data_IF_968785099098
#
_entry.id   IF_968785099098
#
_cell.length_a   1.000
_cell.length_b   1.000
_cell.length_c   1.000
_cell.angle_alpha   90.00
_cell.angle_beta   90.00
_cell.angle_gamma   90.00
#
_symmetry.space_group_name_H-M   'P 1'
#
loop_
_entity.id
_entity.type
_entity.pdbx_description
1 polymer ?
#
# COMPACT_ATOMS: atom_id res chain seq x y z
N UNK A 1 6.65 1.42 2.15
CA UNK A 1 5.98 2.18 1.16
C UNK A 1 5.33 3.17 1.11
N UNK A 2 4.52 3.28 2.53
CA UNK A 2 3.99 4.98 3.22
C UNK A 2 4.98 5.89 2.76
N UNK A 3 5.81 5.60 3.85
CA UNK A 3 7.52 5.94 3.78
C UNK A 3 8.10 6.54 2.26
N UNK A 4 7.88 5.43 1.45
CA UNK A 4 8.85 5.32 0.16
C UNK A 4 7.57 6.78 -1.10
N UNK A 5 6.57 6.12 -0.52
CA UNK A 5 5.89 7.31 -1.39
C UNK A 5 6.09 8.81 -1.07
N UNK A 6 5.96 9.15 0.44
CA UNK A 6 6.06 10.46 0.53
C UNK A 6 7.41 10.77 0.08
N UNK A 7 8.41 10.22 0.34
CA UNK A 7 10.00 10.63 -0.47
C UNK A 7 10.27 10.54 -1.44
N UNK A 8 8.80 10.46 -2.37
CA UNK A 8 8.50 10.30 -3.78
C UNK A 8 7.92 12.04 -4.05
N UNK A 9 7.24 12.00 -3.28
CA UNK A 9 6.62 13.29 -3.40
C UNK A 9 7.18 14.54 -3.22
N UNK A 10 6.52 15.64 -4.48
CA UNK A 10 6.72 16.65 -4.27
C UNK A 10 6.93 17.42 -3.31
N UNK A 11 8.31 17.96 -2.68
CA UNK A 11 7.80 18.85 -1.41
C UNK A 11 7.47 20.22 -1.77
N UNK A 12 6.39 20.62 -1.09
CA UNK A 12 6.18 21.60 -1.67
C UNK A 12 6.65 22.57 -0.41
N UNK A 13 7.01 24.23 -0.89
CA UNK A 13 7.95 25.36 0.11
C UNK A 13 7.20 25.76 1.32
N UNK A 14 5.67 25.32 1.03
CA UNK A 14 4.73 25.47 2.12
C UNK A 14 5.00 24.88 3.24
N UNK A 15 5.46 24.04 3.12
CA UNK A 15 5.40 22.43 3.93
C UNK A 15 6.21 22.58 5.43
N UNK A 16 7.50 23.35 4.89
CA UNK A 16 8.24 23.74 6.53
C UNK A 16 7.95 24.70 7.27
N UNK A 17 6.63 25.39 6.47
CA UNK A 17 5.97 26.98 7.50
C UNK A 17 4.88 25.77 7.62
N UNK A 18 4.10 25.30 7.40
CA UNK A 18 3.10 24.17 7.88
C UNK A 18 3.51 23.79 9.06
N UNK A 19 4.78 22.89 8.58
CA UNK A 19 5.36 22.49 9.74
C UNK A 19 5.59 23.27 11.78
N UNK A 20 6.36 24.01 10.61
CA UNK A 20 6.90 25.18 11.75
C UNK A 20 5.61 26.21 12.91
N UNK A 21 4.33 25.49 11.94
CA UNK A 21 2.92 26.62 12.94
C UNK A 21 2.74 25.34 13.62
N UNK A 22 2.45 23.93 13.13
CA UNK A 22 2.04 23.05 13.83
C UNK A 22 3.04 22.71 15.42
N UNK A 23 4.25 22.89 15.08
CA UNK A 23 5.36 22.91 15.94
C UNK A 23 4.93 23.94 17.09
N UNK A 24 4.84 24.90 16.52
CA UNK A 24 4.74 26.39 17.91
C UNK A 24 3.61 26.20 18.55
N UNK A 25 2.46 25.19 18.07
CA UNK A 25 0.99 25.23 18.71
C UNK A 25 1.07 23.86 19.48
N UNK A 26 1.80 22.78 18.97
CA UNK A 26 2.15 21.69 20.22
C UNK A 26 2.96 21.92 21.50
N UNK A 27 3.94 22.50 20.86
CA UNK A 27 4.32 23.39 22.04
C UNK A 27 4.37 24.66 22.85
N UNK A 28 3.36 25.55 22.48
CA UNK A 28 2.98 26.72 23.07
C UNK A 28 3.09 27.03 24.79
N UNK A 29 3.16 25.63 25.25
CA UNK A 29 3.22 25.67 27.11
C UNK A 29 5.17 25.67 27.38
N UNK A 30 5.71 25.52 26.45
CA UNK A 30 6.85 24.71 26.26
C UNK A 30 8.01 26.12 26.25
N UNK A 31 8.50 27.00 26.78
CA UNK A 31 9.22 28.01 26.26
C UNK A 31 10.59 28.03 25.59
N UNK A 32 11.14 27.01 26.07
CA UNK A 32 12.66 25.89 25.91
C UNK A 32 12.85 25.43 24.61
N UNK A 33 11.15 24.85 24.27
CA UNK A 33 11.59 24.26 22.63
C UNK A 33 10.86 25.26 21.89
N UNK A 34 9.76 26.39 22.02
CA UNK A 34 9.81 27.33 21.23
C UNK A 34 10.90 28.72 20.94
N UNK A 35 11.89 28.46 21.74
CA UNK A 35 13.11 29.03 21.07
C UNK A 35 14.10 27.99 20.33
N UNK A 36 14.09 26.97 20.13
CA UNK A 36 14.66 25.87 19.55
C UNK A 36 13.71 25.96 18.08
N UNK A 37 12.41 26.12 18.27
CA UNK A 37 11.61 25.99 16.53
C UNK A 37 12.21 27.59 16.43
N UNK A 38 11.89 28.60 16.61
CA UNK A 38 12.54 29.34 16.21
C UNK A 38 14.15 29.61 15.27
N UNK A 39 15.08 29.22 16.54
CA UNK A 39 16.42 28.68 15.57
C UNK A 39 16.76 27.59 14.45
N UNK A 40 15.63 26.68 14.57
CA UNK A 40 15.62 26.13 13.56
C UNK A 40 14.49 26.67 12.19
N UNK A 41 13.84 27.80 12.18
CA UNK A 41 12.69 28.16 11.30
C UNK A 41 13.85 28.93 10.80
N UNK A 42 15.08 29.82 11.21
CA UNK A 42 15.91 30.61 10.66
C UNK A 42 17.13 29.38 10.09
N UNK A 43 17.70 28.96 10.56
CA UNK A 43 18.98 28.40 10.46
C UNK A 43 19.00 26.92 10.27
N UNK A 44 18.16 26.31 9.81
CA UNK A 44 17.53 25.09 9.03
C UNK A 44 18.49 25.14 7.83
N UNK A 45 19.14 23.96 7.42
CA UNK A 45 19.07 23.32 6.04
C UNK A 45 19.53 21.76 5.88
N UNK A 46 19.43 21.80 4.39
CA UNK A 46 19.32 20.08 4.25
C UNK A 46 21.21 19.40 4.72
N UNK A 47 21.84 20.08 4.81
CA UNK A 47 23.21 19.45 4.95
C UNK A 47 23.09 19.58 6.84
N UNK A 48 22.26 19.83 7.31
CA UNK A 48 22.47 20.18 8.93
C UNK A 48 21.29 19.00 9.61
N UNK A 49 20.28 18.19 8.59
CA UNK A 49 19.71 17.31 9.32
C UNK A 49 19.90 16.10 10.34
N UNK A 50 21.23 15.88 10.02
CA UNK A 50 21.93 15.07 11.17
C UNK A 50 21.77 15.45 12.43
N UNK A 51 22.50 16.36 13.04
CA UNK A 51 22.81 17.32 13.48
C UNK A 51 21.75 17.98 14.69
N UNK A 52 20.52 17.64 13.53
CA UNK A 52 19.15 18.67 13.74
C UNK A 52 18.39 17.17 14.52
N UNK A 53 18.49 15.81 14.18
CA UNK A 53 17.80 14.80 14.16
C UNK A 53 18.34 14.06 16.09
N UNK A 54 19.87 14.46 16.20
CA UNK A 54 20.43 13.81 17.67
C UNK A 54 20.37 14.53 18.10
N UNK A 55 20.30 15.98 18.38
CA UNK A 55 19.47 17.18 19.61
C UNK A 55 18.62 16.84 20.08
N UNK A 56 18.10 16.23 21.42
CA UNK A 56 17.36 16.94 22.33
C UNK A 56 16.60 17.95 21.96
N UNK A 57 15.33 17.74 20.97
CA UNK A 57 14.66 18.90 20.88
C UNK A 57 13.47 18.66 20.26
N UNK A 58 12.45 19.05 20.11
CA UNK A 58 10.98 19.12 19.05
C UNK A 58 11.33 18.31 18.18
N UNK A 59 11.80 18.71 17.18
CA UNK A 59 12.22 17.56 16.01
C UNK A 59 12.13 15.97 16.24
N UNK A 60 13.40 15.62 16.91
CA UNK A 60 13.20 14.20 16.99
C UNK A 60 11.99 13.78 17.97
N UNK A 61 11.60 14.47 19.43
CA UNK A 61 10.06 13.99 19.86
C UNK A 61 8.79 13.77 18.86
N UNK A 62 9.32 14.90 18.27
CA UNK A 62 7.31 14.56 17.12
C UNK A 62 7.62 13.81 16.36
N UNK A 63 8.89 13.46 15.71
CA UNK A 63 8.91 12.68 14.26
C UNK A 63 8.61 11.13 14.95
N UNK A 64 9.66 11.50 16.44
CA UNK A 64 8.96 9.23 16.40
C UNK A 64 7.88 9.01 17.07
N UNK A 65 6.94 10.51 17.93
CA UNK A 65 5.47 10.09 18.07
C UNK A 65 4.98 9.69 17.10
N UNK A 66 5.25 10.87 15.56
CA UNK A 66 4.73 10.68 14.24
C UNK A 66 4.88 9.29 14.15
N UNK A 67 5.79 8.70 13.90
CA UNK A 67 5.91 7.71 13.42
C UNK A 67 5.64 6.30 14.75
N UNK A 68 5.38 6.33 15.72
CA UNK A 68 4.72 5.25 16.40
C UNK A 68 3.44 5.20 16.53
N UNK A 69 2.65 6.65 16.28
CA UNK A 69 0.95 6.37 16.49
C UNK A 69 0.42 6.66 14.54
N UNK A 70 1.29 6.33 13.50
CA UNK A 70 1.30 6.39 12.14
C UNK A 70 0.46 7.89 11.89
N UNK A 71 0.74 9.07 12.46
CA UNK A 71 0.07 10.16 11.97
C UNK A 71 0.40 10.81 10.80
N UNK A 72 -0.35 10.47 9.77
CA UNK A 72 -0.07 10.33 8.33
C UNK A 72 0.24 11.89 8.40
N UNK A 73 -0.47 13.25 8.89
CA UNK A 73 -0.34 14.76 8.49
C UNK A 73 0.71 14.94 9.10
N UNK A 74 1.01 14.18 10.15
CA UNK A 74 2.85 14.75 10.60
C UNK A 74 3.62 14.30 10.09
N UNK A 75 3.95 13.27 9.61
CA UNK A 75 4.64 12.64 8.46
C UNK A 75 4.83 13.06 7.32
N UNK A 76 3.28 13.34 7.05
CA UNK A 76 3.42 14.25 5.44
C UNK A 76 4.06 15.73 5.67
N UNK A 77 4.22 16.25 6.39
CA UNK A 77 4.93 17.24 7.26
C UNK A 77 6.74 17.08 7.71
N UNK A 78 6.33 15.81 7.73
CA UNK A 78 8.02 15.57 7.79
C UNK A 78 8.44 15.16 6.60
N UNK A 79 7.93 14.94 5.41
CA UNK A 79 8.58 14.65 4.55
C UNK A 79 10.10 15.30 4.03
N UNK A 80 9.90 16.58 3.96
CA UNK A 80 11.36 17.13 3.74
C UNK A 80 12.52 16.83 4.37
N UNK A 81 11.94 16.94 6.12
CA UNK A 81 13.63 16.45 7.16
C UNK A 81 13.21 15.32 7.01
N UNK A 82 12.56 13.96 6.59
CA UNK A 82 12.84 12.55 6.46
C UNK A 82 13.90 12.21 5.11
N UNK A 83 13.10 13.24 4.27
CA UNK A 83 14.58 13.33 2.75
C UNK A 83 15.47 13.86 2.89
N UNK A 84 15.66 15.02 3.70
CA UNK A 84 17.27 15.49 4.15
C UNK A 84 18.12 14.36 4.94
N UNK A 85 17.23 13.91 5.78
CA UNK A 85 18.42 13.04 6.64
C UNK A 85 18.27 11.61 5.69
N UNK A 86 17.61 10.78 4.60
CA UNK A 86 18.07 10.08 4.07
C UNK A 86 19.18 10.58 3.09
N UNK A 87 19.02 11.68 2.49
CA UNK A 87 20.13 11.80 1.63
C UNK A 87 21.73 12.39 2.52
N UNK A 88 21.73 12.65 3.70
CA UNK A 88 22.82 13.02 4.37
C UNK A 88 23.64 11.12 4.56
N UNK A 89 22.30 10.47 5.24
CA UNK A 89 22.50 8.81 5.30
C UNK A 89 23.13 8.31 4.19
N UNK A 90 22.96 8.93 2.87
CA UNK A 90 23.75 8.11 1.43
C UNK A 90 24.75 8.96 1.82
N UNK A 91 24.97 10.26 1.92
CA UNK A 91 26.70 11.22 1.87
C UNK A 91 27.54 10.43 2.49
N UNK A 92 26.90 9.80 3.95
CA UNK A 92 27.73 9.33 4.68
C UNK A 92 27.52 8.10 5.19
N UNK A 93 27.13 7.40 4.04
CA UNK A 93 26.97 5.37 4.11
C UNK A 93 28.45 4.79 4.70
N UNK A 94 28.21 4.09 5.42
CA UNK A 94 28.65 3.16 6.11
C UNK A 94 29.51 2.47 4.69
N UNK A 95 30.91 2.07 4.29
CA UNK A 95 31.80 1.21 3.56
C UNK A 95 31.99 0.14 4.04
N UNK A 96 31.79 -0.27 5.39
CA UNK A 96 32.50 -1.78 5.45
C UNK A 96 30.96 -2.50 6.58
N UNK A 97 31.30 -3.58 6.76
CA UNK A 97 30.59 -4.46 7.67
C UNK A 97 30.40 -3.81 8.55
N UNK A 98 29.43 -3.76 9.68
CA UNK A 98 29.01 -3.06 10.79
C UNK A 98 28.26 -3.94 11.52
N UNK A 99 28.87 -3.68 12.84
CA UNK A 99 27.97 -4.61 13.98
C UNK A 99 27.83 -3.34 15.10
N UNK A 100 26.74 -3.47 14.87
CA UNK A 100 25.70 -2.35 15.76
C UNK A 100 25.00 -2.37 17.18
N UNK A 101 24.50 -2.34 18.13
CA UNK A 101 23.64 -2.39 19.46
C UNK A 101 23.34 -1.56 19.33
N UNK A 102 21.78 -2.07 20.09
CA UNK A 102 20.85 -1.07 20.78
C UNK A 102 20.13 -2.26 21.78
N UNK A 103 19.98 -1.37 23.09
CA UNK A 103 19.19 -1.92 24.31
C UNK A 103 17.90 -1.66 24.25
N UNK A 104 16.91 -2.52 24.86
CA UNK A 104 15.37 -1.76 25.83
C UNK A 104 14.93 -2.57 26.27
N UNK A 105 13.68 -2.33 26.79
CA UNK A 105 12.70 -3.57 27.65
C UNK A 105 11.84 -3.76 26.68
N UNK A 106 11.34 -4.94 26.84
CA UNK A 106 10.24 -5.81 26.08
C UNK A 106 9.43 -6.48 26.90
N UNK A 107 8.00 -6.59 26.48
CA UNK A 107 7.31 -7.44 27.64
C UNK A 107 8.10 -9.23 26.82
N UNK A 108 7.78 -9.92 28.01
CA UNK A 108 8.62 -11.56 28.01
C UNK A 108 7.51 -12.34 26.60
N UNK A 109 6.05 -11.36 26.90
CA UNK A 109 4.92 -11.57 25.56
C UNK A 109 5.49 -11.34 24.53
N UNK A 110 5.90 -10.39 23.95
CA UNK A 110 6.46 -10.24 23.15
C UNK A 110 7.42 -10.89 22.08
N UNK A 111 8.95 -11.03 23.54
CA UNK A 111 10.09 -12.02 23.24
C UNK A 111 9.44 -12.99 23.05
N UNK A 112 8.57 -13.96 23.51
CA UNK A 112 8.36 -15.10 23.06
C UNK A 112 7.57 -15.26 21.58
N UNK A 113 6.49 -14.03 21.43
CA UNK A 113 6.05 -13.99 20.24
C UNK A 113 7.24 -14.57 19.04
N UNK A 114 8.01 -13.36 19.08
CA UNK A 114 9.57 -13.34 18.27
C UNK A 114 10.27 -14.37 18.34
N UNK A 115 10.30 -15.44 19.05
CA UNK A 115 11.30 -16.45 19.05
C UNK A 115 10.25 -17.06 17.62
N UNK A 116 8.71 -17.25 18.08
CA UNK A 116 8.01 -17.87 17.20
C UNK A 116 8.47 -17.31 14.92
N UNK A 117 9.06 -16.26 15.28
CA UNK A 117 9.20 -15.33 14.02
C UNK A 117 11.16 -15.94 13.39
N UNK A 118 11.74 -16.86 13.99
CA UNK A 118 12.75 -17.07 13.82
C UNK A 118 13.09 -16.98 12.71
N UNK A 119 14.02 -16.70 11.66
CA UNK A 119 14.18 -16.94 10.20
C UNK A 119 13.03 -16.11 9.35
N UNK A 120 12.12 -15.16 10.12
CA UNK A 120 11.31 -14.08 9.28
C UNK A 120 12.00 -12.71 9.56
N UNK A 121 11.42 -12.21 8.70
CA UNK A 121 11.76 -10.77 8.38
C UNK A 121 10.81 -9.46 9.50
N UNK A 122 11.26 -8.67 9.36
CA UNK A 122 11.35 -7.38 10.47
C UNK A 122 11.24 -6.42 10.29
N UNK A 123 10.58 -5.30 10.03
CA UNK A 123 10.42 -4.07 9.69
C UNK A 123 10.34 -3.42 10.37
N UNK A 124 11.50 -2.29 10.71
CA UNK A 124 11.83 -1.16 11.76
C UNK A 124 10.83 -0.15 10.88
N UNK A 125 9.59 0.51 11.86
CA UNK A 125 8.69 1.61 11.59
C UNK A 125 9.40 3.33 11.89
N UNK A 126 10.97 3.44 12.38
CA UNK A 126 11.50 4.54 13.03
C UNK A 126 13.12 4.31 12.24
N UNK A 127 13.65 5.58 12.62
CA UNK A 127 14.91 5.97 12.48
C UNK A 127 15.55 4.70 13.61
N UNK A 128 16.67 4.25 13.50
CA UNK A 128 17.25 3.57 14.49
C UNK A 128 18.46 3.74 14.99
N UNK A 129 18.43 4.44 15.96
CA UNK A 129 19.50 4.86 16.83
C UNK A 129 20.31 3.50 17.26
N UNK A 130 21.88 3.02 16.89
CA UNK A 130 22.74 2.53 17.36
C UNK A 130 23.44 2.98 17.24
N UNK A 131 24.67 2.34 18.59
CA UNK A 131 25.88 2.12 18.86
C UNK A 131 26.95 1.00 18.22
N UNK A 132 28.27 1.42 18.12
CA UNK A 132 29.06 0.06 18.06
C UNK A 132 29.40 -0.30 19.20
N UNK A 133 29.46 0.34 20.31
CA UNK A 133 29.85 -0.42 21.65
C UNK A 133 28.99 -0.93 22.69
N UNK A 134 29.06 -2.12 22.39
CA UNK A 134 28.54 -2.82 23.21
C UNK A 134 27.41 -2.37 24.45
N UNK A 135 28.90 -1.71 25.49
CA UNK A 135 28.42 -1.52 26.73
C UNK A 135 28.18 -0.21 26.96
N UNK A 136 28.25 0.62 26.05
CA UNK A 136 27.38 1.64 25.90
C UNK A 136 25.66 1.48 25.69
N UNK A 137 25.46 0.94 24.64
CA UNK A 137 24.16 -0.17 24.88
C UNK A 137 23.50 -0.99 25.59
N UNK A 138 24.56 -1.43 26.75
CA UNK A 138 24.08 -1.81 28.19
C UNK A 138 23.60 -0.84 28.85
N UNK A 139 24.61 0.10 28.97
CA UNK A 139 24.33 1.41 29.65
C UNK A 139 23.44 1.83 30.14
N UNK A 140 22.83 2.28 28.58
CA UNK A 140 21.48 2.56 28.32
C UNK A 140 20.06 1.96 28.83
N UNK A 141 20.39 1.27 28.76
CA UNK A 141 19.08 -0.01 29.93
C UNK A 141 18.76 0.36 31.06
N UNK A 142 19.87 1.04 31.88
CA UNK A 142 19.99 1.75 33.15
C UNK A 142 20.14 0.67 34.46
N UNK A 143 19.91 1.00 35.77
CA UNK A 143 19.88 -0.14 36.95
C UNK A 143 19.01 -1.22 36.39
N UNK A 144 19.10 -2.05 36.12
CA UNK A 144 18.34 -3.26 36.08
C UNK A 144 17.23 -3.83 37.04
N UNK A 145 17.06 -3.29 38.06
CA UNK A 145 16.24 -3.15 39.51
C UNK A 145 14.80 -2.97 38.77
N UNK A 146 14.65 -2.63 37.91
CA UNK A 146 13.28 -2.51 37.95
C UNK A 146 12.73 -3.44 36.88
N UNK A 147 12.37 -4.34 36.89
CA UNK A 147 11.28 -5.90 36.71
C UNK A 147 10.69 -6.12 37.27
N UNK A 148 9.53 -5.33 38.20
CA UNK A 148 8.52 -5.66 37.97
C UNK A 148 7.83 -7.22 36.90
N UNK A 149 7.81 -8.33 36.93
CA UNK A 149 7.98 -9.42 36.34
C UNK A 149 7.78 -9.85 35.25
N UNK A 150 7.49 -8.99 34.49
CA UNK A 150 7.03 -9.08 33.00
C UNK A 150 7.82 -8.14 31.75
N UNK A 151 8.87 -7.85 31.95
CA UNK A 151 9.70 -7.24 31.59
C UNK A 151 10.77 -7.77 31.39
N UNK A 152 11.54 -7.84 30.14
CA UNK A 152 12.82 -8.35 29.90
C UNK A 152 13.70 -7.31 28.90
N UNK A 153 14.79 -7.47 29.58
CA UNK A 153 15.80 -6.62 28.75
C UNK A 153 16.66 -7.03 27.79
N UNK A 154 16.56 -6.62 26.59
CA UNK A 154 16.77 -6.90 25.58
C UNK A 154 18.18 -6.34 24.74
N UNK A 155 19.20 -7.25 24.29
CA UNK A 155 19.87 -6.46 23.43
C UNK A 155 19.92 -6.95 21.79
N UNK A 156 19.24 -6.02 21.53
CA UNK A 156 19.85 -6.42 19.71
C UNK A 156 21.66 -5.95 19.34
N UNK A 157 21.15 -7.12 18.16
CA UNK A 157 22.82 -7.43 17.63
C UNK A 157 22.85 -7.25 16.12
N UNK A 158 22.69 -6.46 15.34
CA UNK A 158 22.42 -5.91 14.17
C UNK A 158 24.01 -5.94 13.44
N UNK A 159 23.81 -7.01 12.43
CA UNK A 159 24.33 -6.55 11.50
C UNK A 159 24.42 -6.21 10.15
N UNK A 160 25.14 -5.31 9.46
CA UNK A 160 24.64 -4.70 8.14
C UNK A 160 26.03 -4.55 7.53
N UNK A 161 25.76 -5.15 6.33
CA UNK A 161 26.63 -5.07 5.47
C UNK A 161 26.25 -4.31 4.56
N UNK A 162 26.87 -3.07 4.17
CA UNK A 162 26.32 -1.90 3.12
C UNK A 162 26.81 -2.14 1.57
N UNK A 163 27.13 -3.68 1.75
CA UNK A 163 28.03 -4.16 0.06
C UNK A 163 26.51 -4.78 -0.51
N UNK A 164 25.95 -5.27 0.03
CA UNK A 164 24.86 -5.64 -0.24
C UNK A 164 23.34 -4.67 -0.85
N UNK A 165 23.13 -5.15 -2.78
CA UNK A 165 22.46 -3.83 -3.16
C UNK A 165 21.28 -3.97 -2.97
N UNK A 166 20.62 -2.80 -2.97
CA UNK A 166 19.19 -2.80 -2.65
C UNK A 166 18.59 -2.44 -0.65
N UNK A 167 19.78 -2.34 0.08
CA UNK A 167 19.54 -1.88 1.32
C UNK A 167 19.99 -0.65 1.77
N UNK A 168 18.77 -0.75 2.49
CA UNK A 168 19.22 1.36 2.82
C UNK A 168 19.77 1.37 3.44
N UNK A 169 20.57 3.06 3.24
CA UNK A 169 21.40 3.84 3.68
C UNK A 169 21.30 3.50 5.50
N UNK A 170 22.57 3.42 5.87
CA UNK A 170 23.15 3.65 7.17
C UNK A 170 24.65 4.04 7.62
N UNK A 171 24.61 5.01 8.63
CA UNK A 171 25.49 5.95 8.37
C UNK A 171 26.46 5.54 9.82
N UNK A 172 27.88 5.84 10.09
CA UNK A 172 28.55 6.21 11.14
C UNK A 172 28.27 7.89 11.69
N UNK A 173 27.54 8.48 12.05
CA UNK A 173 26.97 9.49 12.48
C UNK A 173 27.34 10.38 13.77
N UNK A 174 28.49 9.57 14.60
CA UNK A 174 29.40 9.58 15.77
C UNK A 174 29.85 11.74 15.43
N UNK A 175 30.87 11.76 14.45
CA UNK A 175 30.20 13.42 14.08
C UNK A 175 29.69 14.63 13.74
N UNK A 176 28.56 13.50 13.88
CA UNK A 176 27.20 14.79 14.09
C UNK A 176 25.92 14.57 15.26
N UNK A 177 26.73 13.57 16.07
CA UNK A 177 25.52 12.76 17.53
C UNK A 177 26.02 14.03 18.38
N UNK A 178 24.65 14.36 19.00
CA UNK A 178 24.51 15.27 20.37
C UNK A 178 25.73 14.78 21.29
N UNK A 179 25.98 13.39 21.26
CA UNK A 179 26.73 12.33 22.43
C UNK A 179 27.89 11.90 21.54
N UNK A 180 28.57 12.39 21.60
CA UNK A 180 29.82 11.76 20.53
C UNK A 180 30.67 10.85 20.65
N UNK A 181 30.69 10.52 22.49
CA UNK A 181 31.11 9.17 22.74
C UNK A 181 30.08 7.96 23.00
N UNK A 182 28.99 7.90 22.38
CA UNK A 182 28.13 7.28 21.88
C UNK A 182 28.41 6.37 20.36
N UNK A 183 29.46 6.27 19.71
CA UNK A 183 29.94 5.74 18.59
C UNK A 183 28.41 5.72 17.43
N UNK A 184 27.73 6.97 17.54
CA UNK A 184 26.31 6.51 17.29
C UNK A 184 26.31 5.74 15.19
N UNK A 185 25.47 4.92 15.15
CA UNK A 185 25.22 4.18 13.56
C UNK A 185 23.68 4.49 13.65
N UNK A 186 23.62 5.75 12.59
CA UNK A 186 21.71 5.38 12.90
C UNK A 186 21.38 5.21 11.00
N UNK A 187 20.73 4.24 11.23
CA UNK A 187 19.88 3.60 10.44
C UNK A 187 18.40 3.60 9.61
N UNK A 188 18.48 3.98 8.04
CA UNK A 188 17.36 4.50 7.75
C UNK A 188 16.15 4.19 8.14
N UNK A 189 14.95 4.90 7.72
CA UNK A 189 14.02 4.41 8.54
C UNK A 189 12.60 3.56 7.44
N UNK A 190 12.24 2.81 7.71
CA UNK A 190 11.59 1.33 7.11
C UNK A 190 12.89 0.13 6.80
N UNK A 191 13.73 0.03 7.43
CA UNK A 191 14.85 -0.80 7.42
C UNK A 191 14.42 -1.85 7.88
N UNK A 192 14.69 -3.26 6.67
CA UNK A 192 13.81 -4.43 7.11
C UNK A 192 15.31 -5.46 7.80
N UNK A 193 14.80 -6.20 8.34
CA UNK A 193 15.59 -6.98 9.65
C UNK A 193 15.46 -8.53 9.19
N UNK A 194 16.34 -9.59 8.92
CA UNK A 194 16.31 -10.70 9.08
C UNK A 194 16.63 -11.43 10.81
N UNK A 195 15.56 -11.68 11.55
CA UNK A 195 15.36 -12.31 12.69
C UNK A 195 16.20 -13.38 12.85
N UNK A 196 17.22 -13.36 13.02
CA UNK A 196 18.58 -14.84 12.62
C UNK A 196 18.88 -15.83 13.94
N UNK A 197 18.55 -14.99 15.14
CA UNK A 197 18.37 -15.70 16.45
C UNK A 197 18.72 -15.15 17.74
N UNK A 198 17.81 -16.09 18.47
CA UNK A 198 17.49 -15.32 20.09
C UNK A 198 17.68 -15.94 20.96
N UNK A 199 19.27 -15.39 21.32
CA UNK A 199 19.74 -16.35 22.91
C UNK A 199 19.72 -15.59 23.98
N UNK A 200 20.30 -16.08 24.98
CA UNK A 200 19.98 -15.72 26.81
C UNK A 200 21.46 -15.66 27.23
N UNK A 201 21.92 -14.48 27.27
CA UNK A 201 22.93 -14.43 28.22
C UNK A 201 22.55 -13.36 30.05
N UNK A 202 22.79 -14.83 31.11
CA UNK A 202 22.11 -14.37 31.78
C UNK A 202 20.38 -13.39 31.69
N UNK A 203 20.61 -12.65 32.53
CA UNK A 203 19.26 -12.11 32.52
C UNK A 203 18.76 -11.05 31.00
N UNK A 204 19.87 -10.75 30.31
CA UNK A 204 19.88 -10.17 29.27
C UNK A 204 19.90 -11.30 27.49
N UNK A 205 18.46 -10.91 27.15
CA UNK A 205 18.01 -11.42 26.07
C UNK A 205 18.88 -10.87 24.93
N UNK A 206 19.38 -11.36 24.37
CA UNK A 206 19.88 -11.28 22.98
C UNK A 206 18.95 -11.65 21.46
N UNK A 207 19.11 -11.01 20.80
CA UNK A 207 18.09 -10.58 19.57
C UNK A 207 18.97 -10.22 18.37
N UNK A 208 19.81 -11.18 17.69
CA UNK A 208 20.20 -10.83 16.70
C UNK A 208 19.78 -10.85 15.17
N UNK A 209 19.87 -9.94 14.45
CA UNK A 209 19.27 -8.79 13.41
C UNK A 209 20.33 -8.75 12.19
N UNK A 210 19.72 -9.93 11.33
CA UNK A 210 21.02 -9.16 9.86
C UNK A 210 20.07 -8.19 8.95
N UNK A 211 20.70 -6.75 8.77
CA UNK A 211 20.16 -5.74 8.09
C UNK A 211 20.07 -6.25 6.45
N UNK A 212 18.90 -6.29 5.88
CA UNK A 212 18.24 -7.01 4.81
C UNK A 212 18.01 -6.29 3.45
N UNK A 213 18.04 -6.74 2.35
CA UNK A 213 17.98 -5.80 0.83
C UNK A 213 16.47 -5.86 0.19
N UNK A 214 15.89 -4.69 0.20
CA UNK A 214 14.62 -4.78 -0.63
C UNK A 214 14.36 -4.89 -2.05
N UNK A 215 15.75 -5.55 -2.48
CA UNK A 215 16.08 -6.28 -3.64
C UNK A 215 16.26 -7.54 -3.48
N UNK A 216 16.30 -8.38 -2.21
CA UNK A 216 16.11 -9.90 -1.84
C UNK A 216 15.51 -10.69 -2.24
N UNK A 217 16.38 -11.91 -2.61
CA UNK A 217 14.90 -13.04 -2.87
C UNK A 217 13.66 -13.34 -2.50
N UNK A 218 13.76 -13.24 -1.21
CA UNK A 218 12.59 -13.57 -0.30
C UNK A 218 11.72 -12.04 0.03
N UNK A 219 12.45 -10.67 -0.50
CA UNK A 219 11.26 -9.36 -0.25
C UNK A 219 10.90 -9.37 -1.02
N UNK A 220 12.15 -9.05 -2.54
CA UNK A 220 11.28 -8.76 -3.88
C UNK A 220 10.21 -9.04 -5.03
N UNK A 221 9.46 -10.52 -4.37
CA UNK A 221 8.29 -10.88 -5.05
C UNK A 221 7.21 -9.96 -4.16
N UNK A 222 7.36 -9.71 -2.91
CA UNK A 222 6.44 -9.14 -2.62
C UNK A 222 6.47 -7.42 -2.61
N UNK A 223 7.35 -7.17 -2.74
CA UNK A 223 7.72 -5.50 -3.01
C UNK A 223 7.27 -5.77 -4.61
N UNK A 224 7.88 -6.10 -5.85
CA UNK A 224 7.25 -6.29 -7.00
C UNK A 224 5.55 -6.57 -7.26
N UNK A 225 5.18 -7.16 -6.02
CA UNK A 225 3.79 -7.66 -6.10
C UNK A 225 2.68 -5.95 -6.00
N UNK A 226 3.15 -5.94 -4.41
CA UNK A 226 3.18 -4.16 -4.01
C UNK A 226 3.19 -3.68 -5.51
N UNK A 227 4.13 -3.39 -5.80
CA UNK A 227 4.29 -2.46 -6.81
C UNK A 227 3.43 -2.63 -8.18
N UNK A 228 2.63 -3.81 -8.46
CA UNK A 228 1.90 -3.96 -9.54
C UNK A 228 0.64 -3.63 -8.65
N UNK A 229 0.34 -3.95 -7.83
CA UNK A 229 -1.29 -3.58 -7.23
C UNK A 229 -1.06 -2.05 -6.36
N UNK A 230 0.04 -1.25 -6.62
CA UNK A 230 -0.16 -0.20 -6.05
C UNK A 230 0.35 0.99 -7.38
N UNK A 231 0.75 0.09 -8.46
CA UNK A 231 1.59 0.95 -9.24
C UNK A 231 1.36 0.67 -10.57
N UNK A 232 0.03 0.50 -10.80
CA UNK A 232 -0.40 0.92 -12.57
C UNK A 232 0.62 1.46 -13.27
N UNK A 233 1.10 1.39 -14.34
CA UNK A 233 2.30 2.00 -14.79
C UNK A 233 1.63 3.70 -15.75
N UNK A 234 2.20 4.42 -14.70
CA UNK A 234 1.58 5.96 -15.25
C UNK A 234 0.63 7.13 -14.29
N UNK A 235 0.59 6.19 -12.73
CA UNK A 235 0.88 7.39 -11.79
C UNK A 235 1.36 7.58 -11.03
N UNK A 236 1.55 9.67 -11.03
CA UNK A 236 2.07 10.18 -10.10
C UNK A 236 2.28 9.63 -8.34
N UNK A 237 3.56 10.15 -7.84
CA UNK A 237 3.70 10.16 -6.65
C UNK A 237 2.73 10.14 -5.90
N UNK A 238 2.47 10.90 -6.39
CA UNK A 238 0.61 11.09 -5.58
C UNK A 238 -0.47 10.05 -5.90
N UNK A 239 -0.36 9.93 -6.77
CA UNK A 239 -1.64 8.50 -6.78
C UNK A 239 -1.43 7.23 -5.54
N UNK A 240 0.19 6.93 -5.96
CA UNK A 240 0.89 5.72 -5.42
C UNK A 240 -0.08 6.08 -3.98
N UNK A 241 0.82 7.58 -2.77
CA UNK A 241 0.17 7.71 -1.91
C UNK A 241 -1.02 7.47 -1.02
N UNK A 242 -2.29 7.98 -2.41
CA UNK A 242 -3.35 7.92 -1.89
C UNK A 242 -3.82 6.14 -1.96
N UNK A 243 -3.62 5.53 -3.02
CA UNK A 243 -3.45 4.19 -3.14
C UNK A 243 -3.46 3.77 -1.42
N UNK A 244 -2.05 3.68 -1.11
CA UNK A 244 -1.19 3.24 -0.16
C UNK A 244 -2.37 3.50 1.42
N UNK A 245 -2.93 5.60 1.16
CA UNK A 245 -4.15 5.66 2.21
C UNK A 245 -5.30 4.59 2.42
N UNK A 246 -5.50 5.14 0.90
CA UNK A 246 -7.27 3.85 0.77
C UNK A 246 -6.89 2.31 1.40
N UNK A 247 -5.63 1.82 1.21
CA UNK A 247 -5.72 0.42 1.40
C UNK A 247 -5.54 0.32 3.12
N UNK A 248 -5.07 1.26 3.65
CA UNK A 248 -4.86 1.38 5.22
C UNK A 248 -6.19 2.03 6.18
N UNK A 249 -7.84 1.97 5.10
CA UNK A 249 -8.62 2.47 5.37
C UNK A 249 -8.80 4.42 5.56
N UNK A 250 -7.79 5.01 5.37
CA UNK A 250 -7.69 6.04 5.62
C UNK A 250 -8.20 7.32 4.32
N UNK A 251 -9.31 6.59 4.37
CA UNK A 251 -9.64 7.53 2.86
C UNK A 251 -10.28 8.95 3.10
N UNK A 252 -10.65 9.30 4.27
CA UNK A 252 -10.73 10.49 4.52
C UNK A 252 -9.18 12.14 4.24
N UNK A 253 -8.46 11.22 4.64
CA UNK A 253 -6.81 11.40 4.56
C UNK A 253 -6.39 11.19 3.26
N UNK A 254 -7.15 10.27 2.59
CA UNK A 254 -6.23 10.02 1.09
C UNK A 254 -7.12 11.22 -0.11
N UNK A 255 -8.46 11.60 0.52
CA UNK A 255 -9.51 12.77 -0.10
C UNK A 255 -8.68 13.44 -0.23
N UNK A 256 -8.62 14.22 1.16
CA UNK A 256 -7.93 15.31 1.28
C UNK A 256 -7.06 15.83 0.95
N UNK A 257 -5.77 15.04 0.86
CA UNK A 257 -4.55 15.02 0.08
C UNK A 257 -4.42 15.40 -1.54
N UNK A 258 -5.70 14.81 -2.16
CA UNK A 258 -6.24 14.56 -3.71
C UNK A 258 -6.40 15.98 -3.58
N UNK A 259 -7.51 16.49 -2.85
CA UNK A 259 -7.90 17.92 -2.96
C UNK A 259 -7.21 19.17 -2.66
N UNK A 260 -5.49 18.77 -1.71
CA UNK A 260 -4.48 19.78 -1.69
C UNK A 260 -4.14 20.20 -3.15
N UNK A 261 -3.87 18.93 -3.50
CA UNK A 261 -3.15 19.04 -5.29
C UNK A 261 -3.86 19.41 -6.36
N UNK A 262 -5.34 19.23 -5.86
CA UNK A 262 -5.97 20.27 -6.90
C UNK A 262 -6.27 21.69 -7.14
N UNK A 263 -5.68 21.91 -5.20
CA UNK A 263 -5.31 23.57 -5.61
C UNK A 263 -3.88 23.78 -5.57
N UNK A 264 -2.82 23.45 -5.47
CA UNK A 264 -1.44 23.80 -6.04
C UNK A 264 -1.38 23.71 -7.25
N UNK A 265 -0.71 24.81 -7.57
CA UNK A 265 -0.53 24.99 -9.08
C UNK A 265 0.55 24.57 -9.89
N UNK A 266 -0.03 24.03 -10.64
CA UNK A 266 1.26 23.23 -11.56
C UNK A 266 2.22 23.71 -11.65
N UNK A 267 3.11 23.40 -11.89
CA UNK A 267 4.47 23.87 -12.21
C UNK A 267 4.54 24.56 -13.86
N UNK A 268 5.12 25.59 -13.88
CA UNK A 268 4.80 26.85 -15.14
C UNK A 268 5.89 26.24 -16.35
N UNK A 269 6.04 24.90 -15.69
CA UNK A 269 6.95 24.27 -17.25
C UNK A 269 6.28 22.98 -17.63
N UNK A 270 4.88 22.74 -17.21
CA UNK A 270 4.16 21.66 -18.09
C UNK A 270 3.35 21.99 -19.19
N UNK A 271 2.90 21.86 -20.45
CA UNK A 271 1.66 22.04 -21.03
C UNK A 271 0.18 22.52 -20.62
N UNK A 272 -0.71 22.82 -21.19
CA UNK A 272 -1.67 23.08 -20.31
C UNK A 272 -2.35 22.04 -21.00
N UNK A 273 -2.40 20.96 -21.46
CA UNK A 273 -2.65 19.70 -22.03
C UNK A 273 -1.86 18.83 -21.19
N UNK A 274 -1.04 18.72 -20.43
CA UNK A 274 -0.55 17.62 -19.36
C UNK A 274 -1.21 18.15 -18.09
N UNK A 275 -1.56 19.12 -17.91
CA UNK A 275 -2.11 20.08 -16.47
C UNK A 275 -3.55 19.39 -16.77
N UNK A 276 -4.18 19.68 -17.99
CA UNK A 276 -5.49 19.00 -17.85
C UNK A 276 -5.95 17.59 -17.76
N UNK A 277 -4.66 16.80 -17.99
CA UNK A 277 -4.60 14.91 -18.15
C UNK A 277 -4.42 15.13 -17.05
N UNK A 278 -3.13 15.59 -15.98
CA UNK A 278 -3.09 15.32 -14.76
C UNK A 278 -4.33 15.30 -13.75
N UNK A 279 -5.45 16.90 -14.30
CA UNK A 279 -6.71 17.11 -13.46
C UNK A 279 -7.71 15.87 -13.26
N UNK A 280 -7.59 15.21 -14.68
CA UNK A 280 -8.58 13.72 -14.91
C UNK A 280 -7.95 13.00 -14.15
N UNK A 281 -6.83 12.73 -13.51
CA UNK A 281 -6.14 11.02 -13.14
C UNK A 281 -6.32 11.99 -12.06
N UNK A 282 -6.67 13.11 -11.32
CA UNK A 282 -6.78 13.56 -9.53
C UNK A 282 -8.86 13.49 -9.50
N UNK A 283 -9.18 13.19 -10.46
CA UNK A 283 -10.73 13.30 -10.65
C UNK A 283 -11.11 11.44 -10.42
N UNK A 284 -10.34 10.66 -11.07
CA UNK A 284 -10.63 9.42 -11.38
C UNK A 284 -10.37 8.75 -9.66
N UNK A 285 -9.02 9.49 -9.29
CA UNK A 285 -8.69 9.29 -8.25
C UNK A 285 -9.04 9.28 -6.42
N UNK A 286 -9.74 10.38 -6.76
CA UNK A 286 -11.30 11.01 -6.00
C UNK A 286 -12.49 10.10 -6.63
N UNK A 287 -12.75 9.34 -7.38
CA UNK A 287 -13.69 8.97 -7.52
C UNK A 287 -13.43 7.32 -6.76
N UNK A 288 -11.90 7.20 -7.19
CA UNK A 288 -12.05 5.77 -6.72
C UNK A 288 -12.13 5.47 -5.13
N UNK A 289 -11.69 6.91 -4.49
CA UNK A 289 -11.57 6.74 -2.83
C UNK A 289 -13.06 6.75 -2.70
N UNK A 290 -13.74 7.84 -2.75
CA UNK A 290 -15.01 7.54 -2.86
C UNK A 290 -15.89 6.47 -3.03
N UNK A 291 -15.81 5.46 -4.13
CA UNK A 291 -16.24 3.96 -4.22
C UNK A 291 -15.72 3.23 -3.51
N UNK A 292 -14.64 3.28 -2.44
CA UNK A 292 -14.03 2.38 -1.76
C UNK A 292 -14.51 2.74 -0.67
N UNK A 293 -14.89 3.89 0.05
CA UNK A 293 -15.75 4.43 0.73
C UNK A 293 -17.42 4.40 1.03
N UNK A 294 -17.74 3.40 -0.61
CA UNK A 294 -19.29 3.23 -0.42
C UNK A 294 -20.43 4.48 -0.66
N UNK A 295 -19.36 5.56 -0.75
CA UNK A 295 -20.57 6.72 -1.68
C UNK A 295 -20.10 6.67 -2.98
N UNK A 296 -20.95 5.93 -3.62
CA UNK A 296 -20.95 5.84 -5.47
C UNK A 296 -21.76 6.91 -5.78
N UNK A 297 -21.78 7.73 -5.31
CA UNK A 297 -22.62 9.61 -5.63
C UNK A 297 -21.32 10.17 -6.10
N UNK A 298 -21.05 10.58 -5.00
CA UNK A 298 -19.41 11.38 -5.30
C UNK A 298 -19.02 10.22 -5.96
N UNK A 299 -18.85 9.45 -6.01
CA UNK A 299 -17.84 8.45 -7.03
C UNK A 299 -17.88 8.72 -8.67
N UNK A 300 -19.28 8.72 -8.78
CA UNK A 300 -19.78 8.92 -10.10
C UNK A 300 -19.48 10.51 -10.21
N UNK A 301 -19.74 11.62 -9.50
CA UNK A 301 -19.67 13.18 -9.92
C UNK A 301 -18.16 13.32 -10.05
N UNK A 302 -17.22 12.62 -9.51
CA UNK A 302 -15.58 12.40 -9.87
C UNK A 302 -15.28 11.59 -11.13
N UNK A 303 -16.00 10.43 -11.85
CA UNK A 303 -16.15 10.49 -12.70
C UNK A 303 -16.57 11.05 -14.17
N UNK A 304 -17.56 11.69 -13.81
CA UNK A 304 -18.08 12.39 -14.82
C UNK A 304 -17.16 13.98 -15.11
N UNK A 305 -16.66 14.20 -13.74
CA UNK A 305 -15.50 15.30 -14.10
C UNK A 305 -14.49 14.90 -15.08
N UNK A 306 -14.18 13.90 -14.11
CA UNK A 306 -12.98 13.14 -15.21
C UNK A 306 -13.16 12.49 -16.57
N UNK A 307 -14.25 12.50 -16.90
CA UNK A 307 -14.88 12.48 -18.41
C UNK A 307 -14.55 13.36 -19.29
N UNK A 308 -15.57 14.89 -18.56
CA UNK A 308 -15.60 16.02 -19.17
C UNK A 308 -14.41 16.68 -19.51
N UNK A 309 -12.82 16.59 -18.99
CA UNK A 309 -11.69 16.93 -18.96
C UNK A 309 -10.91 15.68 -20.06
N UNK A 310 -11.13 14.46 -19.92
CA UNK A 310 -10.47 13.96 -20.79
C UNK A 310 -11.72 13.91 -22.71
N UNK A 311 -13.03 14.18 -22.98
CA UNK A 311 -13.42 14.45 -24.04
C UNK A 311 -13.08 16.12 -24.77
N UNK A 312 -12.41 16.50 -23.90
CA UNK A 312 -11.92 17.97 -24.39
C UNK A 312 -10.68 17.89 -24.75
N UNK A 313 -9.79 17.09 -24.31
CA UNK A 313 -7.87 16.79 -24.47
C UNK A 313 -8.04 15.84 -26.01
N UNK A 314 -9.32 15.22 -26.40
CA UNK A 314 -9.51 15.15 -28.18
C UNK A 314 -7.72 14.51 -28.86
N UNK A 315 -7.88 13.17 -27.89
CA UNK A 315 -6.87 12.26 -28.82
C UNK A 315 -8.37 11.41 -28.94
N UNK A 316 -8.71 11.43 -30.05
CA UNK A 316 -9.48 10.78 -30.44
C UNK A 316 -9.32 9.27 -30.24
N UNK A 317 -10.48 8.05 -29.37
CA UNK A 317 -9.61 7.49 -29.17
C UNK A 317 -8.77 6.52 -27.91
N UNK A 318 -8.84 7.63 -27.02
CA UNK A 318 -7.59 7.57 -25.83
C UNK A 318 -8.14 6.29 -25.09
N UNK A 319 -7.44 4.86 -24.89
CA UNK A 319 -7.64 4.16 -24.35
C UNK A 319 -8.21 4.11 -22.87
N UNK A 320 -7.86 5.20 -22.18
CA UNK A 320 -8.47 5.94 -20.77
C UNK A 320 -9.82 6.29 -20.41
N UNK A 321 -10.39 6.97 -21.71
CA UNK A 321 -11.71 7.26 -21.80
C UNK A 321 -12.56 5.43 -21.26
N UNK A 322 -12.22 4.72 -22.08
CA UNK A 322 -12.79 3.09 -21.85
C UNK A 322 -12.60 2.88 -20.52
N UNK A 323 -11.39 3.48 -19.75
CA UNK A 323 -11.08 3.24 -18.56
C UNK A 323 -12.08 3.96 -17.41
N UNK A 324 -12.67 4.88 -17.69
CA UNK A 324 -13.02 6.08 -16.94
C UNK A 324 -14.91 5.32 -17.07
N UNK A 325 -15.42 4.82 -18.45
CA UNK A 325 -16.48 4.40 -18.96
C UNK A 325 -17.03 3.13 -17.91
N UNK A 326 -15.50 1.93 -17.13
CA UNK A 326 -15.60 1.42 -17.07
C UNK A 326 -16.10 1.48 -15.70
N UNK A 327 -15.43 1.97 -15.18
CA UNK A 327 -15.36 2.67 -13.85
C UNK A 327 -17.06 2.96 -13.48
N UNK A 328 -17.52 4.08 -14.08
CA UNK A 328 -18.75 4.48 -14.51
C UNK A 328 -19.93 3.39 -14.12
N UNK A 329 -19.63 2.85 -15.86
CA UNK A 329 -20.51 1.23 -15.52
C UNK A 329 -20.26 0.17 -14.04
N UNK A 330 -19.55 -0.02 -13.84
CA UNK A 330 -18.79 -0.20 -12.32
C UNK A 330 -20.14 -0.08 -11.01
N UNK A 331 -19.83 1.70 -11.03
CA UNK A 331 -20.90 2.74 -10.13
C UNK A 331 -22.23 1.74 -10.20
N UNK A 332 -22.43 2.30 -11.71
CA UNK A 332 -23.95 2.31 -12.07
C UNK A 332 -24.26 0.83 -11.34
N UNK A 333 -23.47 -0.37 -11.65
CA UNK A 333 -24.04 -1.69 -11.30
C UNK A 333 -24.00 -1.96 -9.89
N UNK A 334 -22.86 -1.47 -9.37
CA UNK A 334 -23.34 -1.31 -7.82
C UNK A 334 -24.41 -0.68 -6.43
N UNK A 335 -24.92 0.41 -7.94
CA UNK A 335 -26.22 1.11 -7.26
C UNK A 335 -27.33 0.36 -7.82
N UNK A 336 -27.52 -0.70 -8.33
CA UNK A 336 -28.28 -1.38 -9.35
C UNK A 336 -29.01 -0.79 -10.22
N UNK A 337 -28.36 0.18 -10.66
CA UNK A 337 -28.46 0.55 -12.13
C UNK A 337 -28.15 -0.32 -13.53
N UNK A 338 -28.49 -1.45 -13.49
CA UNK A 338 -27.66 -3.07 -14.72
C UNK A 338 -28.25 -1.97 -16.29
N UNK A 339 -29.39 -1.25 -16.48
CA UNK A 339 -29.64 -0.31 -18.01
C UNK A 339 -28.08 0.34 -18.05
N UNK A 340 -28.07 1.02 -17.20
CA UNK A 340 -27.00 2.98 -17.45
C UNK A 340 -25.51 1.95 -17.31
N UNK A 341 -25.63 0.82 -16.60
CA UNK A 341 -24.17 0.29 -16.15
C UNK A 341 -23.81 -0.84 -18.10
N UNK A 342 -24.78 -1.07 -18.18
CA UNK A 342 -25.10 -1.87 -19.83
C UNK A 342 -24.83 -0.94 -20.58
N UNK A 343 -24.98 0.32 -20.95
CA UNK A 343 -24.85 1.04 -21.50
C UNK A 343 -23.30 2.15 -21.37
N UNK A 344 -23.03 2.16 -20.54
CA UNK A 344 -21.49 2.55 -20.36
C UNK A 344 -20.69 1.67 -20.70
N UNK A 345 -20.79 0.22 -20.71
CA UNK A 345 -20.11 -1.09 -20.97
C UNK A 345 -19.98 -1.44 -22.36
N UNK A 346 -21.07 -1.26 -23.14
CA UNK A 346 -21.29 -1.16 -24.67
C UNK A 346 -19.94 -0.03 -25.10
N UNK A 347 -20.48 1.43 -24.66
CA UNK A 347 -19.33 2.64 -25.13
C UNK A 347 -17.81 1.87 -24.88
N UNK A 348 -17.20 0.86 -23.87
CA UNK A 348 -16.21 0.30 -23.53
C UNK A 348 -15.61 -0.92 -24.54
N UNK A 349 -16.47 -1.33 -24.95
CA UNK A 349 -16.85 -2.63 -25.72
C UNK A 349 -16.41 -1.64 -27.42
N UNK A 350 -17.30 -0.96 -28.01
CA UNK A 350 -16.86 -0.38 -29.20
C UNK A 350 -15.26 0.10 -28.97
N UNK A 351 -14.61 0.86 -28.15
CA UNK A 351 -13.34 1.88 -28.14
C UNK A 351 -12.51 0.27 -27.95
N UNK A 352 -12.62 -0.60 -27.54
CA UNK A 352 -11.59 -1.89 -27.52
C UNK A 352 -11.74 -2.35 -28.57
N UNK A 353 -12.78 -2.98 -29.17
CA UNK A 353 -12.78 -3.20 -30.93
C UNK A 353 -12.25 -2.81 -31.74
N UNK A 354 -11.92 -1.78 -31.64
CA UNK A 354 -10.95 -0.73 -32.48
C UNK A 354 -9.48 -0.44 -32.07
N UNK A 355 -9.16 -1.31 -31.00
CA UNK A 355 -8.03 -0.71 -30.53
C UNK A 355 -7.11 -2.06 -30.03
N UNK A 356 -7.90 -3.31 -29.88
CA UNK A 356 -7.25 -4.63 -28.87
C UNK A 356 -7.66 -5.25 -29.93
N UNK A 357 -6.94 -6.51 -30.15
CA UNK A 357 -6.59 -7.26 -30.73
C UNK A 357 -7.96 -8.66 -30.11
N UNK A 358 -8.74 -9.03 -31.03
CA UNK A 358 -9.99 -9.72 -31.08
C UNK A 358 -9.63 -10.66 -29.88
N UNK A 359 -8.89 -11.39 -29.36
CA UNK A 359 -8.33 -12.13 -27.85
C UNK A 359 -7.59 -10.90 -26.83
N UNK A 360 -8.09 -10.13 -26.80
CA UNK A 360 -7.39 -9.72 -25.70
C UNK A 360 -8.11 -10.18 -24.56
N UNK A 361 -7.08 -10.02 -23.27
CA UNK A 361 -7.83 -10.60 -22.20
C UNK A 361 -9.27 -9.83 -21.24
N UNK A 362 -8.76 -7.96 -21.73
CA UNK A 362 -9.65 -6.94 -21.31
C UNK A 362 -11.18 -7.31 -22.00
N UNK A 363 -11.11 -7.98 -23.23
CA UNK A 363 -12.48 -7.67 -23.60
C UNK A 363 -13.65 -9.28 -23.06
N UNK A 364 -12.67 -9.96 -22.47
CA UNK A 364 -13.21 -11.18 -22.03
C UNK A 364 -13.78 -10.56 -20.70
N UNK A 365 -12.80 -9.72 -19.40
CA UNK A 365 -13.46 -9.02 -18.41
C UNK A 365 -14.64 -8.38 -18.89
N UNK A 366 -14.97 -7.44 -19.77
CA UNK A 366 -16.04 -7.08 -20.03
C UNK A 366 -17.01 -7.45 -20.62
N UNK A 367 -17.07 -8.52 -21.32
CA UNK A 367 -18.31 -9.48 -21.68
C UNK A 367 -18.32 -10.36 -20.46
N UNK A 368 -17.66 -10.42 -19.22
CA UNK A 368 -18.21 -10.71 -18.34
C UNK A 368 -19.09 -10.18 -16.97
N UNK A 369 -18.38 -8.80 -17.50
CA UNK A 369 -19.40 -7.56 -16.43
C UNK A 369 -20.86 -7.50 -17.39
N UNK A 370 -20.78 -7.57 -18.80
CA UNK A 370 -22.30 -7.07 -19.19
C UNK A 370 -23.04 -8.15 -19.51
N UNK A 371 -22.41 -9.55 -19.15
CA UNK A 371 -22.88 -11.16 -19.27
C UNK A 371 -24.11 -10.96 -17.44
N UNK A 372 -23.07 -10.56 -16.22
CA UNK A 372 -23.39 -9.89 -15.24
C UNK A 372 -24.89 -9.52 -15.55
N UNK A 373 -24.51 -8.07 -15.70
CA UNK A 373 -25.54 -7.08 -16.16
C UNK A 373 -26.74 -7.59 -16.93
N UNK A 374 -26.80 -8.52 -17.69
CA UNK A 374 -27.95 -9.50 -18.11
C UNK A 374 -28.91 -10.26 -17.09
N UNK A 375 -27.92 -10.78 -16.50
CA UNK A 375 -28.46 -11.60 -15.63
C UNK A 375 -29.47 -11.22 -14.06
N UNK A 376 -28.40 -10.10 -14.28
CA UNK A 376 -29.35 -9.17 -13.10
C UNK A 376 -30.61 -8.33 -13.99
N UNK A 377 -30.82 -8.37 -15.01
CA UNK A 377 -32.25 -8.00 -15.57
C UNK A 377 -32.67 -8.73 -16.59
N UNK A 378 -32.14 -10.46 -15.32
CA UNK A 378 -33.30 -11.65 -15.71
C UNK A 378 -33.30 -12.02 -17.14
N UNK A 379 -32.28 -11.52 -17.95
CA UNK A 379 -31.89 -11.77 -19.36
C UNK A 379 -31.09 -12.97 -19.27
N UNK A 380 -31.37 -14.33 -19.14
CA UNK A 380 -30.21 -15.22 -18.90
C UNK A 380 -29.69 -15.89 -19.84
N UNK A 381 -30.92 -15.71 -20.98
CA UNK A 381 -29.97 -16.38 -22.32
C UNK A 381 -29.23 -15.06 -22.92
N UNK A 382 -29.23 -14.24 -23.10
CA UNK A 382 -27.76 -13.16 -23.52
C UNK A 382 -26.79 -13.22 -22.12
N UNK A 383 -27.13 -13.45 -21.42
CA UNK A 383 -26.18 -13.48 -20.23
C UNK A 383 -25.29 -15.11 -20.40
N UNK A 384 -25.63 -16.13 -20.80
CA UNK A 384 -24.67 -17.16 -21.40
C UNK A 384 -23.99 -16.68 -22.47
N UNK A 385 -25.12 -16.36 -23.34
CA UNK A 385 -24.18 -15.72 -24.46
C UNK A 385 -23.09 -14.95 -24.39
N UNK A 386 -22.82 -13.76 -23.19
CA UNK A 386 -21.97 -12.79 -23.09
C UNK A 386 -20.53 -13.88 -22.43
N UNK A 387 -21.48 -14.90 -21.26
CA UNK A 387 -20.33 -15.93 -20.46
C UNK A 387 -19.82 -16.52 -21.94
N UNK A 388 -20.19 -17.57 -22.52
CA UNK A 388 -19.56 -18.28 -23.27
C UNK A 388 -18.56 -17.59 -23.91
N UNK A 389 -18.40 -16.14 -24.91
CA UNK A 389 -18.30 -14.84 -24.95
C UNK A 389 -16.32 -15.06 -24.14
N UNK A 390 -17.07 -14.69 -23.15
CA UNK A 390 -15.82 -14.60 -22.77
C UNK A 390 -14.73 -15.77 -22.55
N UNK A 391 -15.46 -16.61 -21.44
CA UNK A 391 -14.98 -18.18 -21.93
C UNK A 391 -13.92 -18.27 -22.77
N UNK A 392 -14.35 -18.21 -23.95
CA UNK A 392 -13.37 -18.24 -25.29
C UNK A 392 -12.45 -17.37 -25.26
N UNK A 393 -12.51 -16.13 -24.77
CA UNK A 393 -11.33 -15.22 -24.35
C UNK A 393 -10.07 -15.48 -23.80
N UNK A 394 -10.75 -15.97 -22.59
CA UNK A 394 -10.04 -16.47 -21.63
C UNK A 394 -9.08 -17.52 -21.60
N UNK A 395 -9.47 -18.54 -22.21
CA UNK A 395 -9.12 -19.84 -22.32
C UNK A 395 -7.95 -19.84 -23.40
N UNK A 396 -7.68 -18.66 -24.37
CA UNK A 396 -7.21 -18.56 -25.04
C UNK A 396 -5.39 -17.63 -24.25
N UNK A 397 -5.96 -17.09 -23.14
CA UNK A 397 -5.59 -15.89 -22.43
C UNK A 397 -4.49 -15.85 -21.18
N UNK A 398 -6.07 -17.17 -20.29
CA UNK A 398 -5.33 -17.02 -18.70
C UNK A 398 -5.17 -18.25 -18.55
N UNK A 399 -4.02 -18.91 -17.96
CA UNK A 399 -4.05 -19.82 -17.59
C UNK A 399 -5.22 -20.86 -16.73
N UNK A 400 -5.44 -22.42 -16.58
CA UNK A 400 -6.96 -22.41 -16.62
C UNK A 400 -7.84 -22.90 -15.55
N UNK A 401 -6.76 -22.17 -14.45
CA UNK A 401 -6.51 -21.92 -12.68
C UNK A 401 -7.01 -20.21 -12.32
N UNK A 402 -7.13 -19.52 -13.58
CA UNK A 402 -7.24 -18.12 -13.07
C UNK A 402 -8.98 -18.03 -12.90
N UNK A 403 -8.97 -17.12 -11.69
CA UNK A 403 -10.31 -16.83 -10.52
C UNK A 403 -11.31 -16.71 -11.25
N UNK A 404 -11.13 -15.79 -12.80
CA UNK A 404 -12.04 -14.98 -13.64
C UNK A 404 -12.95 -16.48 -14.33
N UNK A 405 -12.19 -17.47 -14.44
CA UNK A 405 -13.21 -18.58 -14.52
C UNK A 405 -14.21 -19.33 -13.62
N UNK A 406 -13.44 -18.93 -12.34
CA UNK A 406 -14.55 -19.59 -11.29
C UNK A 406 -15.78 -18.75 -11.54
N UNK A 407 -15.43 -17.24 -11.42
CA UNK A 407 -16.52 -16.26 -11.44
C UNK A 407 -17.92 -16.28 -12.63
N UNK A 408 -16.89 -17.09 -13.42
CA UNK A 408 -17.85 -17.48 -14.60
C UNK A 408 -18.83 -18.58 -14.60
N UNK A 409 -18.17 -19.77 -14.09
CA UNK A 409 -18.74 -20.73 -13.58
C UNK A 409 -19.66 -20.55 -12.64
N UNK A 410 -19.32 -19.78 -11.59
CA UNK A 410 -20.39 -19.80 -10.53
C UNK A 410 -21.42 -18.93 -11.16
N UNK A 411 -21.75 -18.22 -11.69
CA UNK A 411 -22.88 -17.44 -12.75
C UNK A 411 -23.68 -18.27 -13.39
N UNK A 412 -22.84 -18.84 -14.54
CA UNK A 412 -23.90 -20.04 -15.21
C UNK A 412 -24.04 -20.92 -14.29
N UNK A 413 -23.62 -21.51 -13.25
CA UNK A 413 -24.26 -21.94 -12.23
C UNK A 413 -25.70 -21.60 -11.82
N UNK A 414 -26.00 -20.28 -11.64
CA UNK A 414 -26.88 -19.73 -11.31
C UNK A 414 -28.08 -19.62 -12.15
N UNK A 415 -27.49 -19.34 -13.50
CA UNK A 415 -28.69 -19.10 -14.58
C UNK A 415 -28.99 -20.51 -14.73
N UNK A 416 -28.59 -21.66 -14.64
CA UNK A 416 -28.76 -23.20 -14.33
C UNK A 416 -29.80 -23.34 -13.50
N UNK A 417 -29.92 -23.21 -12.48
CA UNK A 417 -30.67 -23.70 -11.26
C UNK A 417 -31.66 -22.31 -11.88
N UNK A 418 -31.95 -20.82 -12.11
CA UNK A 418 -33.02 -20.51 -12.81
C UNK A 418 -33.90 -21.22 -13.42
N UNK A 419 -33.05 -21.81 -14.98
CA UNK A 419 -33.47 -22.89 -15.77
C UNK A 419 -33.71 -24.04 -14.98
N UNK A 420 -33.61 -24.92 -13.70
CA UNK A 420 -34.42 -25.92 -13.42
C UNK A 420 -33.52 -26.99 -13.91
N UNK A 421 -32.40 -26.22 -14.29
CA UNK A 421 -31.23 -27.66 -14.99
C UNK A 421 -30.36 -27.74 -13.82
N UNK A 422 -30.82 -28.47 -12.75
CA UNK A 422 -29.85 -28.78 -11.42
C UNK A 422 -28.51 -29.58 -12.12
N UNK A 423 -28.05 -30.39 -12.98
CA UNK A 423 -27.30 -30.89 -13.37
C UNK A 423 -25.92 -30.31 -14.24
N UNK A 424 -26.68 -29.54 -14.99
CA UNK A 424 -25.38 -28.51 -15.59
C UNK A 424 -25.48 -27.75 -14.70
N UNK A 425 -26.09 -26.84 -13.50
CA UNK A 425 -26.01 -25.88 -12.72
C UNK A 425 -24.62 -26.75 -11.89
N UNK A 426 -24.75 -27.52 -11.25
CA UNK A 426 -23.92 -28.70 -10.46
C UNK A 426 -22.56 -29.10 -11.04
N UNK A 427 -22.14 -28.90 -12.30
CA UNK A 427 -21.31 -29.61 -12.83
C UNK A 427 -20.29 -28.05 -13.50
N UNK A 428 -21.09 -26.89 -13.55
CA UNK A 428 -20.52 -25.86 -13.33
C UNK A 428 -19.92 -25.06 -12.13
N UNK A 429 -21.15 -25.53 -10.90
CA UNK A 429 -20.65 -25.15 -9.72
C UNK A 429 -19.53 -26.10 -9.21
N UNK A 430 -19.04 -27.06 -9.49
CA UNK A 430 -17.95 -28.08 -8.91
C UNK A 430 -16.62 -27.62 -9.92
N UNK A 431 -16.76 -27.06 -11.10
CA UNK A 431 -15.65 -26.26 -11.63
C UNK A 431 -15.64 -25.35 -11.34
N UNK A 432 -16.06 -24.54 -10.31
CA UNK A 432 -15.81 -22.94 -9.65
C UNK A 432 -15.28 -23.66 -8.49
N UNK A 433 -15.71 -24.58 -7.83
CA UNK A 433 -15.00 -25.16 -6.32
C UNK A 433 -13.61 -25.80 -6.56
N UNK A 434 -13.34 -26.31 -7.52
CA UNK A 434 -11.83 -26.53 -8.10
C UNK A 434 -10.50 -25.61 -8.20
N UNK A 435 -11.48 -24.36 -8.80
CA UNK A 435 -10.56 -23.45 -8.98
C UNK A 435 -10.36 -22.51 -7.89
N UNK A 436 -11.53 -22.21 -7.12
CA UNK A 436 -11.34 -21.57 -5.92
C UNK A 436 -10.26 -22.03 -4.98
N UNK A 437 -10.42 -23.61 -4.70
CA UNK A 437 -9.80 -24.00 -3.93
C UNK A 437 -8.47 -24.18 -4.05
N UNK A 438 -8.21 -24.13 -4.82
CA UNK A 438 -6.88 -24.17 -5.60
C UNK A 438 -6.26 -22.84 -5.63
N UNK A 439 -7.23 -21.44 -5.54
CA UNK A 439 -6.13 -19.95 -6.05
C UNK A 439 -6.63 -19.92 -4.48
N UNK A 440 -7.80 -19.67 -3.67
CA UNK A 440 -7.87 -18.94 -2.60
C UNK A 440 -7.90 -19.85 -1.13
N UNK A 441 -8.10 -21.10 -1.84
CA UNK A 441 -8.46 -22.32 -0.50
C UNK A 441 -9.36 -22.50 0.24
N UNK A 442 -10.38 -23.67 0.77
CA UNK A 442 -11.42 -24.28 0.82
C UNK A 442 -12.14 -23.17 1.92
N UNK A 443 -11.17 -22.18 2.39
CA UNK A 443 -11.78 -21.49 4.06
C UNK A 443 -12.14 -19.66 3.60
N UNK A 444 -12.05 -19.56 1.99
CA UNK A 444 -12.41 -18.55 1.82
C UNK A 444 -13.78 -18.83 1.61
N UNK A 445 -14.36 -17.00 1.79
CA UNK A 445 -15.99 -17.00 2.01
C UNK A 445 -16.18 -17.37 0.49
N UNK A 446 -15.91 -17.21 -0.95
CA UNK A 446 -16.39 -17.85 -2.25
C UNK A 446 -16.23 -19.61 -2.24
N UNK A 447 -15.24 -19.51 -1.83
CA UNK A 447 -15.45 -21.55 -1.48
C UNK A 447 -16.37 -22.12 -0.79
N UNK A 448 -16.50 -21.24 -0.17
CA UNK A 448 -18.02 -21.88 1.13
C UNK A 448 -19.54 -21.60 0.64
N UNK A 449 -19.44 -20.51 -0.16
CA UNK A 449 -20.45 -20.18 -0.68
C UNK A 449 -20.78 -21.06 -2.33
N UNK A 450 -19.52 -21.51 -3.19
CA UNK A 450 -19.76 -22.50 -4.01
C UNK A 450 -20.10 -23.97 -3.45
N UNK A 451 -19.65 -23.99 -2.20
CA UNK A 451 -20.11 -25.35 -1.52
C UNK A 451 -21.53 -25.16 -0.99
N UNK A 452 -21.92 -24.25 -0.36
CA UNK A 452 -23.12 -24.23 -0.29
C UNK A 452 -24.15 -24.60 -1.51
N UNK A 453 -24.08 -23.69 -2.41
CA UNK A 453 -24.58 -23.94 -3.57
C UNK A 453 -24.56 -25.62 -4.10
N UNK A 454 -23.40 -26.51 -4.26
CA UNK A 454 -23.35 -27.47 -4.38
C UNK A 454 -23.87 -28.23 -3.55
N UNK A 455 -23.97 -28.37 -2.43
CA UNK A 455 -24.79 -28.96 -1.27
C UNK A 455 -26.19 -29.10 -1.47
N UNK A 456 -26.79 -27.79 -1.60
CA UNK A 456 -28.19 -27.51 -1.99
C UNK A 456 -28.54 -28.01 -3.43
N UNK A 457 -27.87 -27.68 -4.00
CA UNK A 457 -28.13 -29.21 -5.80
C UNK A 457 -28.36 -30.35 -5.00
N UNK A 458 -27.28 -30.88 -4.38
CA UNK A 458 -27.06 -32.22 -4.34
C UNK A 458 -28.25 -32.77 -3.36
N UNK A 459 -28.68 -32.05 -2.93
CA UNK A 459 -30.16 -32.12 -2.16
C UNK A 459 -31.52 -32.57 -2.66
N UNK A 460 -31.57 -32.08 -3.85
CA UNK A 460 -32.44 -31.64 -5.01
C UNK A 460 -32.05 -33.07 -6.02
N UNK A 461 -30.98 -33.46 -6.42
CA UNK A 461 -31.10 -34.46 -7.46
C UNK A 461 -30.77 -36.01 -6.94
N UNK A 462 -32.14 -36.37 -7.02
CA UNK A 462 -32.01 -37.66 -6.58
C UNK A 462 -31.21 -38.48 -6.82
N UNK A 463 -30.34 -39.36 -5.85
CA UNK A 463 -29.16 -40.09 -5.73
C UNK A 463 -30.12 -41.30 -6.78
N UNK A 464 -29.44 -41.75 -7.76
CA UNK A 464 -29.43 -42.95 -8.80
C UNK A 464 -28.91 -43.66 -7.99
N UNK A 465 -29.57 -44.85 -7.07
CA UNK A 465 -29.28 -45.75 -6.92
C UNK A 465 -28.98 -47.12 -7.54
#
# INVERSE_FOLDING_TARGET
>A
MLIDCLLRMRSNPTDKNEFITYSKKEYAKHDSQLNIIREFEENYSADHALKWHTRECFLYQLLNKALRVQNIDLLYLFEFFIRDLRNQLEQYRSRSLTRAYRSQLMSKKEVQQLKSFTGQLISMNSFLSTTLDREVAVFYLGDIEVANGDLQPILFKIEANPRIDGVKPFANITPFSYIPDEEEILMMLGSIFRLAHIRHEGQLCIIQLILSSDNGHDVKPIFDQMKIDYLNEGHSSVGEFRIVLANMGKFDEAERYLLRLLDESPSDHQTKETKEYNLSVCYVNLGNVAERKGDFNKGLVWYQRALDVRLRLRRSNDPSIADIHNLVGASCFRKDKYLEALGYQKRVLDIYKKKLHENHYLLGGLHTSIATAYLYLHNSDLALEYFNQALKIFQKTLPPNHPDFATIYNNMGSIYIEKRNLQQALAYYEKAAVILNQTVGPAHPDAISIQRNIQYIQNFIPRRK
#
